data_IF_350178901853
#
_entry.id   IF_350178901853
#
_cell.length_a   1.000
_cell.length_b   1.000
_cell.length_c   1.000
_cell.angle_alpha   90.00
_cell.angle_beta   90.00
_cell.angle_gamma   90.00
#
_symmetry.space_group_name_H-M   'P 1'
#
loop_
_entity.id
_entity.type
_entity.pdbx_description
1 polymer ?
#
# COMPACT_ATOMS: atom_id res chain seq x y z
N UNK A 1 -23.13 11.86 6.81
CA UNK A 1 -21.75 12.53 8.03
C UNK A 1 -20.94 11.69 7.09
N UNK A 2 -20.01 13.02 6.66
CA UNK A 2 -18.51 12.59 6.09
C UNK A 2 -18.02 11.36 7.15
N UNK A 3 -16.99 11.22 6.47
CA UNK A 3 -15.65 10.01 7.55
C UNK A 3 -15.12 11.00 8.37
N UNK A 4 -14.96 12.33 7.82
CA UNK A 4 -14.16 13.50 8.54
C UNK A 4 -14.79 13.81 10.08
N UNK A 5 -16.29 13.90 9.94
CA UNK A 5 -17.20 14.18 11.03
C UNK A 5 -17.02 13.36 12.29
N UNK A 6 -16.58 11.95 11.98
CA UNK A 6 -16.64 10.91 13.15
C UNK A 6 -15.17 11.06 14.46
N UNK A 7 -14.55 12.03 13.77
CA UNK A 7 -13.45 12.31 14.94
C UNK A 7 -12.88 13.82 14.95
N UNK A 8 -13.87 14.65 14.57
CA UNK A 8 -13.89 15.77 15.02
C UNK A 8 -13.55 16.01 16.52
N UNK A 9 -13.81 15.25 17.31
CA UNK A 9 -14.07 15.17 18.95
C UNK A 9 -13.08 14.80 20.18
N UNK A 10 -11.93 14.57 19.17
CA UNK A 10 -10.75 13.50 19.40
C UNK A 10 -9.33 14.65 19.22
N UNK A 11 -8.56 15.47 19.60
CA UNK A 11 -7.32 15.67 19.57
C UNK A 11 -5.94 15.11 19.32
N UNK A 12 -5.25 15.36 19.17
CA UNK A 12 -3.93 14.51 18.98
C UNK A 12 -3.41 14.61 20.50
N UNK A 13 -3.75 15.76 21.33
CA UNK A 13 -3.22 15.45 22.48
C UNK A 13 -4.01 14.50 23.26
N UNK A 14 -5.33 14.41 22.69
CA UNK A 14 -6.59 13.15 23.68
C UNK A 14 -5.97 11.99 23.54
N UNK A 15 -4.93 11.96 22.38
CA UNK A 15 -4.62 10.38 22.03
C UNK A 15 -3.75 10.13 22.75
N UNK A 16 -2.49 11.36 22.82
CA UNK A 16 -1.62 10.96 23.35
C UNK A 16 -1.70 10.99 25.47
N UNK A 17 -2.82 11.45 25.84
CA UNK A 17 -3.17 11.43 27.09
C UNK A 17 -4.16 10.05 27.54
N UNK A 18 -4.41 9.14 26.42
CA UNK A 18 -4.97 8.40 26.48
C UNK A 18 -3.65 6.90 26.37
N UNK A 19 -3.09 7.16 25.61
CA UNK A 19 -1.66 6.52 25.13
C UNK A 19 -0.31 6.75 26.40
N UNK A 20 -0.92 7.35 27.02
CA UNK A 20 -0.03 7.69 28.13
C UNK A 20 -0.28 6.72 29.23
N UNK A 21 -1.76 6.44 29.28
CA UNK A 21 -2.34 5.71 30.48
C UNK A 21 -2.37 3.61 30.00
N UNK A 22 -2.33 3.74 28.52
CA UNK A 22 -2.64 2.44 28.19
C UNK A 22 -1.76 1.72 27.32
N UNK A 23 -0.70 2.73 26.78
CA UNK A 23 0.49 2.10 25.82
C UNK A 23 -0.79 2.78 24.34
N UNK A 24 0.71 3.04 23.49
CA UNK A 24 0.01 3.59 22.23
C UNK A 24 -0.77 2.39 21.36
N UNK A 25 0.14 1.32 21.38
CA UNK A 25 -0.33 0.01 20.86
C UNK A 25 -2.08 -0.19 20.90
N UNK A 26 -1.84 -0.18 22.34
CA UNK A 26 -3.54 -0.50 23.04
C UNK A 26 -4.53 0.57 22.44
N UNK A 27 -4.21 1.98 22.43
CA UNK A 27 -4.94 3.22 21.86
C UNK A 27 -5.21 3.37 20.85
N UNK A 28 -4.05 2.70 19.63
CA UNK A 28 -4.56 2.68 18.58
C UNK A 28 -5.78 1.52 17.95
N UNK A 29 -4.85 0.06 18.77
CA UNK A 29 -6.25 -1.14 18.07
C UNK A 29 -7.40 -0.29 18.84
N UNK A 30 -7.80 -0.19 19.73
CA UNK A 30 -9.35 0.51 19.94
C UNK A 30 -9.60 1.18 19.41
N UNK A 31 -8.77 2.41 18.84
CA UNK A 31 -9.36 3.01 18.06
C UNK A 31 -10.06 2.76 16.87
N UNK A 32 -8.55 1.46 16.24
CA UNK A 32 -9.32 1.37 14.66
C UNK A 32 -10.40 0.24 14.66
N UNK A 33 -10.58 -0.38 15.71
CA UNK A 33 -12.30 -1.53 15.73
C UNK A 33 -13.34 -0.51 16.64
N UNK A 34 -13.06 1.16 16.49
CA UNK A 34 -14.54 1.65 16.94
C UNK A 34 -15.08 1.97 15.43
N UNK A 35 -16.57 1.62 15.54
CA UNK A 35 -18.03 1.72 14.29
C UNK A 35 -18.53 2.94 14.68
N UNK A 36 -18.50 3.61 16.43
CA UNK A 36 -19.19 4.76 16.43
C UNK A 36 -18.97 5.78 16.44
N UNK A 37 -19.86 6.71 16.87
CA UNK A 37 -19.10 8.20 17.17
C UNK A 37 -17.98 8.40 18.28
N UNK A 38 -16.54 8.80 17.94
CA UNK A 38 -15.72 9.03 18.71
C UNK A 38 -15.42 10.06 19.60
N UNK A 39 -15.63 9.76 20.88
CA UNK A 39 -15.54 10.64 21.87
C UNK A 39 -14.28 10.72 22.64
N UNK A 40 -13.87 10.73 23.57
CA UNK A 40 -12.43 10.72 24.22
C UNK A 40 -12.63 9.94 25.31
N UNK A 41 -14.05 10.14 26.35
CA UNK A 41 -14.31 8.63 27.29
C UNK A 41 -14.96 7.32 26.66
N UNK A 42 -15.40 7.41 25.57
CA UNK A 42 -15.74 5.92 24.71
C UNK A 42 -13.99 5.46 24.06
N UNK A 43 -13.09 6.09 23.71
CA UNK A 43 -11.98 6.05 23.06
C UNK A 43 -11.11 5.44 24.63
N UNK A 44 -11.35 5.95 25.43
CA UNK A 44 -10.54 5.43 26.96
C UNK A 44 -11.25 4.53 27.40
N UNK A 45 -12.30 4.31 27.07
CA UNK A 45 -12.80 2.39 27.54
C UNK A 45 -12.55 1.38 26.84
N UNK A 46 -12.34 1.66 25.21
CA UNK A 46 -12.09 1.04 24.42
C UNK A 46 -10.13 0.73 24.54
N UNK A 47 -9.70 1.63 24.85
CA UNK A 47 -8.48 1.68 25.38
C UNK A 47 -8.29 0.68 26.16
N UNK A 48 -8.87 1.10 27.58
CA UNK A 48 -8.72 0.30 29.15
C UNK A 48 -9.08 -1.28 28.45
N UNK A 49 -10.41 -1.52 27.56
CA UNK A 49 -10.45 -3.19 27.73
C UNK A 49 -10.02 -4.02 26.42
N UNK A 50 -9.21 -2.72 26.18
CA UNK A 50 -8.01 -3.53 24.97
C UNK A 50 -7.27 -3.48 25.66
N UNK A 51 -6.87 -2.69 26.24
CA UNK A 51 -5.37 -2.99 27.55
C UNK A 51 -5.20 -4.08 28.11
N UNK A 52 -6.39 -4.42 29.38
CA UNK A 52 -7.04 -5.67 29.22
C UNK A 52 -6.84 -6.77 28.80
N UNK A 53 -7.36 -6.86 27.99
CA UNK A 53 -7.50 -8.33 27.16
C UNK A 53 -5.97 -8.23 26.23
N UNK A 54 -5.14 -7.21 26.33
CA UNK A 54 -3.57 -7.70 25.37
C UNK A 54 -2.63 -7.69 26.71
N UNK A 55 -2.78 -7.72 27.70
CA UNK A 55 -1.94 -7.49 29.29
C UNK A 55 -2.72 -9.06 29.85
N UNK A 56 -3.59 -9.78 29.42
CA UNK A 56 -4.44 -10.60 30.68
C UNK A 56 -3.31 -11.85 30.43
N UNK A 57 -2.32 -12.04 29.78
CA UNK A 57 -1.23 -13.08 29.67
C UNK A 57 -0.38 -12.66 29.23
N UNK A 58 0.94 -13.70 29.77
CA UNK A 58 2.02 -13.11 29.51
C UNK A 58 2.29 -13.64 28.18
N UNK A 59 2.97 -12.90 27.38
CA UNK A 59 3.30 -13.70 26.37
C UNK A 59 4.40 -14.39 25.87
N UNK A 60 4.54 -15.47 24.71
CA UNK A 60 5.74 -16.24 24.29
C UNK A 60 6.19 -15.69 23.36
N UNK A 61 5.71 -14.54 22.91
CA UNK A 61 6.64 -14.11 21.24
C UNK A 61 5.97 -12.20 21.24
N UNK A 62 6.72 -11.18 21.29
CA UNK A 62 6.38 -9.56 21.44
C UNK A 62 7.32 -9.40 20.23
N UNK A 63 6.24 -8.68 18.83
CA UNK A 63 6.37 -8.55 17.43
C UNK A 63 6.46 -6.94 17.19
N UNK A 64 7.58 -6.23 17.30
CA UNK A 64 7.89 -5.26 16.84
C UNK A 64 7.04 -4.93 15.55
N UNK A 65 6.33 -3.93 15.05
CA UNK A 65 5.80 -3.95 14.02
C UNK A 65 5.87 -2.33 13.33
N UNK A 66 6.79 -1.95 12.76
CA UNK A 66 6.98 -0.85 11.73
C UNK A 66 6.43 -0.26 11.20
N UNK A 67 5.34 0.35 10.85
CA UNK A 67 4.63 1.10 10.17
C UNK A 67 5.07 2.50 9.38
N UNK A 68 5.01 2.66 8.22
CA UNK A 68 5.86 3.98 7.74
C UNK A 68 4.56 4.91 6.93
N UNK A 69 4.76 5.64 7.89
CA UNK A 69 3.62 7.31 7.60
C UNK A 69 2.32 6.81 8.30
N UNK A 70 2.19 5.62 8.67
CA UNK A 70 0.72 5.27 9.47
C UNK A 70 0.50 5.68 11.18
N UNK A 71 0.17 7.21 10.84
CA UNK A 71 -0.42 7.76 12.04
C UNK A 71 -1.84 7.59 11.86
N UNK A 72 -2.21 8.47 13.47
CA UNK A 72 -3.88 7.87 14.04
C UNK A 72 -4.70 9.23 13.03
N UNK A 73 -4.21 10.25 11.74
CA UNK A 73 -5.33 10.79 11.00
C UNK A 73 -5.21 9.85 9.86
N UNK A 74 -4.34 9.08 9.45
CA UNK A 74 -3.85 8.34 8.11
C UNK A 74 -4.94 7.15 8.55
N UNK A 75 -4.77 6.24 9.77
CA UNK A 75 -5.17 5.05 10.03
C UNK A 75 -7.20 5.28 9.98
N UNK A 76 -6.94 6.58 9.73
CA UNK A 76 -8.41 6.44 9.45
C UNK A 76 -9.16 6.84 7.51
N UNK A 77 -8.20 7.07 7.19
CA UNK A 77 -8.42 6.74 5.54
C UNK A 77 -7.98 5.23 4.96
N UNK A 78 -6.42 5.10 5.77
CA UNK A 78 -6.69 3.54 5.43
C UNK A 78 -6.67 2.59 6.28
N UNK A 79 -7.98 2.28 6.84
CA UNK A 79 -8.47 1.81 8.15
C UNK A 79 -8.20 0.43 8.18
N UNK A 80 -8.27 -0.57 7.07
CA UNK A 80 -8.12 -1.81 7.17
C UNK A 80 -6.21 -2.57 6.94
N UNK A 81 -6.04 -3.99 7.33
CA UNK A 81 -4.77 -4.11 7.30
C UNK A 81 -3.93 -4.00 8.49
N UNK A 82 -3.02 -3.18 8.71
CA UNK A 82 -2.23 -3.47 9.58
C UNK A 82 -2.04 -3.44 10.98
N UNK A 83 -3.50 -2.83 11.56
CA UNK A 83 -3.90 -2.43 13.20
C UNK A 83 -4.68 -3.64 13.01
N UNK A 84 -5.78 -4.13 12.37
CA UNK A 84 -6.75 -5.27 12.35
C UNK A 84 -5.65 -6.33 12.04
N UNK A 85 -4.86 -6.69 11.67
CA UNK A 85 -4.06 -8.00 11.73
C UNK A 85 -3.14 -8.18 12.55
N UNK A 86 -2.48 -7.24 13.24
CA UNK A 86 -2.32 -7.28 14.69
C UNK A 86 -3.08 -7.67 15.71
N UNK A 87 -4.56 -6.91 15.54
CA UNK A 87 -4.89 -7.57 16.93
C UNK A 87 -5.77 -8.59 16.24
N UNK A 88 -6.23 -9.30 15.50
CA UNK A 88 -6.91 -10.85 14.82
C UNK A 88 -5.66 -11.54 15.37
N UNK A 89 -4.24 -11.17 15.05
CA UNK A 89 -3.09 -12.07 15.59
C UNK A 89 -3.05 -12.27 16.90
N UNK A 90 -3.35 -10.93 17.95
CA UNK A 90 -3.19 -11.30 18.96
C UNK A 90 -4.39 -12.08 19.72
N UNK A 91 -5.67 -11.80 19.01
CA UNK A 91 -6.94 -12.56 19.70
C UNK A 91 -7.14 -14.24 19.11
N UNK A 92 -6.44 -14.66 17.87
CA UNK A 92 -6.08 -15.99 17.41
C UNK A 92 -5.68 -16.29 18.44
N UNK A 93 -4.36 -15.88 18.54
CA UNK A 93 -2.88 -16.90 19.28
C UNK A 93 -3.50 -16.45 20.97
N UNK A 94 -4.70 -16.22 21.64
CA UNK A 94 -5.31 -16.25 22.81
C UNK A 94 -3.67 -15.48 23.87
N UNK A 95 -3.74 -14.23 23.11
CA UNK A 95 -2.25 -13.34 23.43
C UNK A 95 -0.43 -13.87 23.15
N UNK A 96 -0.17 -15.23 23.57
CA UNK A 96 0.20 -16.07 22.77
C UNK A 96 1.76 -15.21 22.28
N UNK A 97 1.33 -14.25 20.88
CA UNK A 97 1.83 -13.29 20.27
C UNK A 97 1.31 -11.99 20.58
N UNK A 98 2.30 -11.08 21.11
CA UNK A 98 1.78 -9.89 21.22
C UNK A 98 2.56 -8.84 20.45
N UNK A 99 1.79 -7.89 19.60
CA UNK A 99 2.37 -7.24 18.37
C UNK A 99 2.37 -5.49 19.09
N UNK A 100 3.73 -4.88 19.04
CA UNK A 100 4.06 -3.72 19.55
C UNK A 100 3.95 -2.74 18.24
N UNK A 101 2.78 -2.28 18.55
CA UNK A 101 2.62 -1.26 16.67
C UNK A 101 3.53 0.06 16.85
N UNK A 102 4.40 0.52 16.08
CA UNK A 102 5.04 1.66 15.63
C UNK A 102 5.40 2.32 14.52
N UNK A 103 4.18 3.47 14.77
CA UNK A 103 3.91 3.74 13.45
C UNK A 103 4.60 5.06 13.38
N UNK A 104 3.77 6.47 12.71
CA UNK A 104 4.75 7.93 12.31
C UNK A 104 5.98 7.86 11.93
N UNK A 105 6.28 7.00 11.32
CA UNK A 105 8.00 6.95 11.19
C UNK A 105 8.64 6.80 12.24
N UNK A 106 7.94 6.16 13.25
CA UNK A 106 9.07 6.69 14.32
C UNK A 106 10.27 5.93 14.46
N UNK A 107 10.02 4.22 13.86
CA UNK A 107 11.30 3.56 13.89
C UNK A 107 11.69 3.47 12.74
N UNK A 108 11.14 3.45 11.42
CA UNK A 108 11.30 3.33 9.82
C UNK A 108 10.57 3.86 9.31
N UNK A 109 11.24 4.49 7.99
CA UNK A 109 10.69 5.33 6.87
C UNK A 109 9.89 4.30 5.50
N UNK A 110 9.60 3.98 4.50
CA UNK A 110 9.27 3.75 3.59
C UNK A 110 10.05 3.17 2.77
N UNK A 111 11.54 3.57 2.83
CA UNK A 111 12.56 3.12 1.96
C UNK A 111 13.71 2.59 3.30
N UNK A 112 13.79 2.56 4.54
CA UNK A 112 14.37 2.23 5.69
C UNK A 112 13.86 0.67 6.26
N UNK A 113 11.95 0.67 6.59
CA UNK A 113 11.81 -0.29 7.27
C UNK A 113 11.87 -1.91 6.67
N UNK A 114 11.87 -2.20 5.31
CA UNK A 114 12.29 -3.47 4.72
C UNK A 114 14.02 -3.64 5.32
N UNK A 115 14.78 -3.01 5.24
CA UNK A 115 16.56 -3.13 5.65
C UNK A 115 15.98 -3.40 7.65
N UNK A 116 15.80 -2.48 8.15
CA UNK A 116 15.38 -2.56 9.28
C UNK A 116 14.37 -4.47 10.00
N UNK A 117 13.76 -4.45 9.09
CA UNK A 117 13.35 -5.75 9.15
C UNK A 117 13.97 -7.51 8.93
N UNK A 118 15.45 -6.86 7.97
CA UNK A 118 16.05 -7.61 7.43
C UNK A 118 16.74 -7.83 8.67
N UNK A 119 17.42 -6.90 9.35
CA UNK A 119 18.22 -6.58 10.52
C UNK A 119 17.80 -7.02 11.73
N UNK A 120 16.57 -7.28 11.80
CA UNK A 120 15.46 -7.73 13.11
C UNK A 120 15.64 -6.82 14.10
N UNK A 121 15.92 -5.14 13.53
CA UNK A 121 15.27 -4.41 14.30
C UNK A 121 14.01 -4.13 14.23
N UNK A 122 13.42 -4.33 13.88
CA UNK A 122 11.45 -4.60 13.70
C UNK A 122 11.69 -6.27 13.23
N UNK A 123 10.25 -6.93 13.68
CA UNK A 123 10.10 -8.32 13.28
C UNK A 123 8.91 -8.35 11.74
N UNK A 124 7.90 -6.90 11.86
CA UNK A 124 7.10 -6.78 10.96
C UNK A 124 7.45 -5.41 10.08
N UNK A 125 6.90 -5.15 9.01
CA UNK A 125 7.66 -3.59 8.80
C UNK A 125 6.19 -3.51 7.39
N UNK A 126 5.56 -2.70 7.65
CA UNK A 126 4.32 -1.96 6.36
C UNK A 126 5.20 -0.67 5.60
N UNK A 127 5.40 -0.93 4.40
CA UNK A 127 5.84 0.35 3.34
C UNK A 127 5.50 -0.39 1.92
N UNK A 128 5.49 0.79 0.66
CA UNK A 128 5.11 0.41 -0.60
C UNK A 128 6.04 -0.53 -1.21
N UNK A 129 5.90 -1.28 -1.92
CA UNK A 129 6.95 -2.43 -2.26
C UNK A 129 8.22 -1.43 -3.47
N UNK A 130 7.44 -0.64 -3.73
CA UNK A 130 8.63 0.34 -4.29
C UNK A 130 9.21 0.71 -4.16
N UNK A 131 9.08 1.59 -2.93
CA UNK A 131 10.22 2.60 -2.21
C UNK A 131 11.09 1.09 -1.18
N UNK A 132 10.28 -0.09 -1.20
CA UNK A 132 11.09 -1.37 -0.58
C UNK A 132 11.94 -2.14 -1.40
N UNK A 133 11.78 -1.95 -2.47
CA UNK A 133 12.49 -2.31 -3.92
C UNK A 133 13.88 -1.68 -4.06
N UNK A 134 14.30 -0.46 -2.96
CA UNK A 134 16.18 -0.73 -3.25
C UNK A 134 16.72 -1.34 -2.02
N UNK A 135 15.98 -2.01 -0.71
CA UNK A 135 16.35 -3.18 0.37
C UNK A 135 16.26 -4.08 -0.31
N UNK A 136 15.04 -4.63 -1.39
CA UNK A 136 14.96 -5.68 -1.69
C UNK A 136 14.48 -5.97 -2.88
N UNK A 137 15.30 -6.05 -3.70
CA UNK A 137 14.94 -5.55 -5.52
C UNK A 137 14.03 -6.91 -5.83
N UNK A 138 14.06 -7.75 -5.86
CA UNK A 138 12.95 -8.79 -5.95
C UNK A 138 11.45 -8.35 -5.95
N UNK A 139 11.18 -6.90 -5.09
CA UNK A 139 9.89 -6.78 -5.58
C UNK A 139 9.55 -5.94 -6.95
N UNK A 140 10.63 -5.81 -7.84
CA UNK A 140 10.29 -5.43 -8.99
C UNK A 140 9.41 -6.17 -9.79
N UNK A 141 8.68 -7.33 -9.54
CA UNK A 141 8.60 -8.45 -10.14
C UNK A 141 7.41 -7.87 -10.32
N UNK A 142 6.57 -7.06 -9.34
CA UNK A 142 5.45 -6.47 -9.56
C UNK A 142 4.95 -4.91 -10.22
N UNK A 143 5.66 -4.55 -10.70
CA UNK A 143 6.33 -3.06 -11.06
C UNK A 143 6.47 -3.11 -13.08
N UNK A 144 5.96 -4.16 -13.07
CA UNK A 144 5.81 -4.55 -15.22
C UNK A 144 4.60 -3.88 -15.41
N UNK A 145 5.04 -2.96 -16.11
CA UNK A 145 4.09 -2.07 -16.84
C UNK A 145 2.99 -2.89 -17.43
N UNK A 146 1.64 -2.06 -17.35
CA UNK A 146 0.51 -2.37 -17.42
C UNK A 146 0.45 -4.07 -17.21
N UNK A 147 1.17 -4.88 -16.73
CA UNK A 147 1.24 -6.65 -16.58
C UNK A 147 -0.54 -6.45 -15.53
N UNK A 148 -0.74 -5.92 -14.90
CA UNK A 148 -2.20 -5.66 -14.36
C UNK A 148 -2.97 -4.86 -14.96
N UNK A 149 -4.28 -5.33 -15.20
CA UNK A 149 -5.02 -4.37 -16.47
C UNK A 149 -5.99 -3.63 -15.64
N UNK A 150 -6.32 -3.98 -13.95
CA UNK A 150 -7.48 -3.53 -12.89
C UNK A 150 -6.42 -3.83 -11.75
N UNK A 151 -6.96 -3.24 -10.65
CA UNK A 151 -7.22 -3.69 -8.82
C UNK A 151 -7.55 -5.31 -9.01
N UNK A 152 -8.16 -5.75 -9.65
CA UNK A 152 -8.64 -7.38 -9.95
C UNK A 152 -8.02 -7.95 -10.04
N UNK A 153 -7.06 -7.59 -11.15
CA UNK A 153 -6.28 -8.61 -11.38
C UNK A 153 -4.85 -8.71 -10.54
N UNK A 154 -4.45 -7.55 -9.45
CA UNK A 154 -3.57 -7.61 -8.50
C UNK A 154 -4.36 -8.75 -7.38
N UNK A 155 -5.38 -8.68 -7.08
CA UNK A 155 -6.19 -9.09 -5.85
C UNK A 155 -6.13 -10.52 -6.29
N UNK A 156 -6.49 -10.69 -7.49
CA UNK A 156 -6.29 -12.22 -8.08
C UNK A 156 -5.21 -12.94 -8.07
N UNK A 157 -4.23 -12.47 -8.24
CA UNK A 157 -2.84 -12.84 -8.58
C UNK A 157 -1.88 -13.23 -6.98
N UNK A 158 -2.38 -12.25 -5.61
CA UNK A 158 -2.31 -12.04 -4.43
C UNK A 158 -2.91 -13.14 -3.53
N UNK A 159 -4.07 -13.66 -4.46
CA UNK A 159 -5.15 -14.76 -3.43
C UNK A 159 -4.70 -16.37 -4.09
N UNK A 160 -3.73 -16.14 -5.33
CA UNK A 160 -3.39 -17.46 -6.22
C UNK A 160 -2.19 -18.00 -6.00
N UNK A 161 -2.66 -19.62 -5.47
CA UNK A 161 -0.89 -20.09 -5.27
C UNK A 161 -0.05 -19.72 -6.02
N UNK A 162 -0.06 -19.05 -7.41
CA UNK A 162 1.08 -19.17 -8.71
C UNK A 162 2.09 -17.58 -7.57
N UNK A 163 1.02 -17.08 -7.17
CA UNK A 163 2.14 -16.03 -5.98
C UNK A 163 2.77 -16.30 -5.13
N UNK A 164 2.24 -17.54 -4.64
CA UNK A 164 3.92 -18.09 -3.96
C UNK A 164 5.15 -18.64 -4.37
N UNK A 165 4.94 -19.17 -5.74
CA UNK A 165 6.10 -19.51 -6.56
C UNK A 165 6.84 -18.51 -7.20
N UNK A 166 5.91 -17.34 -7.67
CA UNK A 166 6.66 -16.06 -8.75
C UNK A 166 6.99 -14.81 -7.62
N UNK A 167 6.08 -15.05 -6.45
CA UNK A 167 6.24 -13.95 -5.78
C UNK A 167 7.07 -14.18 -4.33
N UNK A 168 6.31 -14.96 -3.51
CA UNK A 168 6.61 -14.68 -1.50
C UNK A 168 7.81 -15.92 -1.60
N UNK A 169 8.08 -17.01 -2.74
CA UNK A 169 9.34 -17.75 -2.00
C UNK A 169 10.64 -17.25 -2.75
N UNK A 170 10.52 -16.87 -3.89
CA UNK A 170 11.93 -15.82 -3.87
C UNK A 170 12.03 -14.83 -3.31
N UNK A 171 11.12 -13.68 -3.07
CA UNK A 171 11.56 -12.57 -1.51
C UNK A 171 12.01 -12.99 -0.88
N UNK A 172 11.35 -14.09 -0.39
CA UNK A 172 11.56 -15.09 1.12
C UNK A 172 12.99 -15.67 1.24
N UNK A 173 13.23 -16.53 0.12
CA UNK A 173 14.62 -16.86 -0.33
C UNK A 173 15.92 -15.81 -0.23
N UNK A 174 15.68 -14.69 -0.68
CA UNK A 174 17.17 -13.78 -1.40
C UNK A 174 16.92 -12.49 -0.47
N UNK A 175 15.69 -12.40 0.40
CA UNK A 175 15.65 -11.18 1.46
C UNK A 175 15.57 -11.15 2.90
N UNK A 176 14.89 -12.44 3.05
CA UNK A 176 14.86 -13.37 4.31
C UNK A 176 13.56 -12.46 5.22
N UNK A 177 12.66 -12.24 4.00
CA UNK A 177 11.77 -11.39 4.17
C UNK A 177 10.01 -12.33 3.88
N UNK A 178 9.42 -12.70 4.35
CA UNK A 178 7.73 -13.52 4.36
C UNK A 178 6.57 -11.85 4.02
N UNK A 179 6.34 -12.09 2.81
CA UNK A 179 5.07 -11.59 2.27
C UNK A 179 3.87 -11.76 2.53
N UNK A 180 3.38 -10.95 3.90
CA UNK A 180 1.88 -11.08 4.15
C UNK A 180 0.47 -11.02 3.78
N UNK A 181 0.64 -9.80 3.46
CA UNK A 181 -0.57 -9.12 2.55
C UNK A 181 -0.37 -7.81 2.16
N UNK A 182 -1.51 -7.43 0.88
CA UNK A 182 -1.14 -5.53 0.90
C UNK A 182 -2.11 -5.29 0.24
N UNK A 183 -2.30 -4.39 0.29
CA UNK A 183 -3.19 -3.37 -0.63
C UNK A 183 -3.29 -3.33 -2.01
N UNK A 184 -4.19 -3.39 -2.56
CA UNK A 184 -4.06 -3.33 -4.16
C UNK A 184 -4.39 -1.75 -5.04
N UNK A 185 -3.55 -0.87 -5.86
CA UNK A 185 -3.75 0.22 -6.26
C UNK A 185 -3.21 0.16 -7.85
N UNK A 186 -3.18 1.07 -8.73
CA UNK A 186 -2.50 1.68 -9.62
C UNK A 186 -2.24 2.78 -9.62
N UNK A 187 -0.92 2.90 -10.09
CA UNK A 187 -0.39 3.76 -9.94
C UNK A 187 -0.36 5.35 -11.38
N UNK A 188 -0.30 6.64 -10.87
CA UNK A 188 -0.62 7.37 -11.88
C UNK A 188 0.38 8.81 -11.22
N UNK A 189 -0.31 9.74 -11.74
CA UNK A 189 0.53 11.12 -11.90
C UNK A 189 -0.41 12.08 -11.03
N UNK A 190 -0.04 12.18 -9.89
CA UNK A 190 -0.21 13.22 -9.30
C UNK A 190 0.29 14.74 -9.49
N UNK A 191 -0.52 15.64 -10.19
CA UNK A 191 0.06 16.98 -10.71
C UNK A 191 -0.51 18.05 -9.30
N UNK A 192 1.09 18.14 -9.51
CA UNK A 192 1.16 19.69 -8.61
C UNK A 192 0.46 20.95 -8.70
N UNK A 193 0.18 22.37 -8.22
CA UNK A 193 -0.78 23.13 -8.17
C UNK A 193 -0.23 23.85 -9.40
N UNK A 194 1.06 23.76 -10.13
CA UNK A 194 1.32 24.33 -11.37
C UNK A 194 0.47 23.66 -12.36
N UNK A 195 -0.59 22.82 -12.15
CA UNK A 195 -1.35 22.58 -12.73
C UNK A 195 -2.72 22.58 -12.53
N UNK A 196 -3.07 23.51 -11.97
CA UNK A 196 -4.62 24.44 -11.47
C UNK A 196 -5.10 24.61 -12.25
N UNK A 197 -4.23 25.95 -13.08
CA UNK A 197 -5.18 26.69 -14.25
C UNK A 197 -5.46 25.89 -15.37
N UNK A 198 -4.54 24.72 -15.40
CA UNK A 198 -4.69 23.85 -16.25
C UNK A 198 -6.01 23.17 -17.02
N UNK A 199 -6.72 22.86 -18.44
CA UNK A 199 -7.53 21.87 -18.44
C UNK A 199 -7.17 20.63 -17.83
N UNK A 200 -8.37 19.71 -16.97
CA UNK A 200 -8.48 18.45 -16.91
C UNK A 200 -7.58 17.55 -17.92
N UNK A 201 -6.18 16.89 -17.83
CA UNK A 201 -5.70 16.03 -18.28
C UNK A 201 -6.56 15.06 -19.43
N UNK A 202 -6.41 14.81 -20.53
CA UNK A 202 -7.20 13.59 -20.99
C UNK A 202 -6.30 12.53 -21.89
N UNK A 203 -5.17 13.59 -22.16
CA UNK A 203 -4.27 12.56 -23.14
C UNK A 203 -2.60 12.46 -22.53
N UNK A 204 -1.92 11.11 -22.99
CA UNK A 204 -0.60 10.97 -22.49
C UNK A 204 0.09 12.15 -23.24
N UNK A 205 0.07 12.75 -24.12
CA UNK A 205 1.17 13.53 -24.69
C UNK A 205 0.86 15.20 -23.80
N UNK A 206 -0.05 15.51 -23.07
CA UNK A 206 0.02 16.17 -22.68
C UNK A 206 1.20 16.25 -20.85
N UNK A 207 1.09 15.15 -21.00
CA UNK A 207 2.18 14.66 -19.81
C UNK A 207 3.51 15.10 -19.88
N UNK A 208 4.06 15.07 -21.40
CA UNK A 208 4.95 14.88 -22.27
C UNK A 208 6.22 15.96 -21.65
N UNK A 209 7.58 15.82 -21.22
CA UNK A 209 8.19 16.82 -20.31
C UNK A 209 7.98 16.93 -19.06
N UNK A 210 7.23 16.81 -18.58
CA UNK A 210 6.72 17.08 -17.28
C UNK A 210 8.06 16.04 -15.83
N UNK A 211 7.97 16.74 -15.31
CA UNK A 211 9.07 16.21 -14.47
C UNK A 211 8.88 15.29 -13.45
N UNK A 212 8.63 14.24 -13.12
CA UNK A 212 7.61 13.75 -11.93
C UNK A 212 8.69 13.05 -10.91
N UNK A 213 8.38 13.03 -10.12
CA UNK A 213 8.98 11.98 -8.83
C UNK A 213 8.77 10.65 -8.73
N UNK A 214 9.41 9.69 -9.09
CA UNK A 214 9.34 8.42 -9.38
C UNK A 214 9.93 7.65 -7.98
N UNK A 215 9.22 6.35 -7.04
CA UNK A 215 9.75 5.91 -6.08
C UNK A 215 10.60 5.36 -6.46
N UNK A 216 11.19 3.89 -5.37
CA UNK A 216 12.33 3.34 -5.41
C UNK A 216 12.37 2.16 -6.51
N UNK A 217 11.04 2.13 -6.87
CA UNK A 217 11.30 1.04 -8.29
C UNK A 217 12.13 1.40 -9.71
N UNK A 218 12.96 0.10 -10.17
CA UNK A 218 13.43 0.51 -11.26
C UNK A 218 12.53 0.53 -12.74
N UNK A 219 11.92 -0.52 -12.31
CA UNK A 219 10.27 -0.70 -13.92
C UNK A 219 10.05 0.56 -14.12
N UNK A 220 8.88 1.32 -12.71
CA UNK A 220 8.36 2.64 -12.58
C UNK A 220 9.34 3.55 -13.32
N UNK A 221 10.48 3.28 -13.33
CA UNK A 221 11.21 4.60 -14.35
C UNK A 221 11.44 4.42 -15.76
N UNK A 222 11.65 3.50 -15.54
CA UNK A 222 11.58 2.34 -17.68
C UNK A 222 10.51 2.67 -17.94
N UNK A 223 9.67 2.69 -17.33
CA UNK A 223 7.84 2.99 -18.44
C UNK A 223 7.56 4.49 -17.89
N UNK A 224 7.90 5.24 -16.91
CA UNK A 224 7.81 6.52 -16.95
C UNK A 224 8.70 7.42 -18.41
N UNK A 225 10.23 6.54 -18.42
CA UNK A 225 11.03 7.41 -19.27
C UNK A 225 10.19 7.07 -20.52
N UNK A 226 9.41 5.51 -21.15
CA UNK A 226 9.48 5.71 -22.35
C UNK A 226 8.05 6.08 -22.40
N UNK A 227 7.30 6.60 -21.21
CA UNK A 227 6.19 7.23 -21.38
C UNK A 227 6.80 8.84 -21.74
N UNK A 228 7.96 9.52 -21.75
CA UNK A 228 8.25 10.98 -21.72
C UNK A 228 8.25 11.76 -20.40
N UNK A 229 7.88 10.99 -18.85
CA UNK A 229 7.52 12.05 -17.81
C UNK A 229 8.71 11.79 -16.83
N UNK A 230 10.19 12.21 -17.73
CA UNK A 230 11.07 12.75 -16.77
C UNK A 230 11.33 12.26 -15.62
N UNK A 231 11.66 11.30 -15.18
CA UNK A 231 11.55 10.66 -13.41
C UNK A 231 12.66 11.14 -12.49
N UNK A 232 12.20 11.69 -11.73
CA UNK A 232 13.18 12.05 -11.00
C UNK A 232 13.16 11.67 -9.75
N UNK A 233 14.41 10.71 -9.08
CA UNK A 233 14.16 10.29 -7.60
C UNK A 233 14.20 11.56 -6.88
N UNK A 234 13.55 11.24 -5.56
CA UNK A 234 13.02 12.17 -4.43
C UNK A 234 12.44 11.48 -3.18
N UNK A 235 12.90 11.47 -2.59
CA UNK A 235 12.22 10.57 -1.57
C UNK A 235 10.88 10.75 -0.87
N UNK A 236 9.72 9.88 -0.33
CA UNK A 236 8.89 10.06 0.10
C UNK A 236 8.38 11.07 0.99
N UNK A 237 9.23 11.11 2.07
CA UNK A 237 9.07 12.47 2.95
C UNK A 237 9.52 13.87 2.51
N UNK A 238 9.92 13.97 1.40
CA UNK A 238 10.24 15.26 0.38
C UNK A 238 9.34 15.71 -0.72
N UNK A 239 8.65 14.40 -0.98
CA UNK A 239 7.51 14.81 -2.24
C UNK A 239 6.79 15.85 -1.71
N UNK A 240 6.09 15.83 -0.76
CA UNK A 240 5.17 16.99 -0.37
C UNK A 240 6.13 18.75 -0.53
N UNK A 241 6.96 18.52 0.20
CA UNK A 241 7.17 19.73 -0.05
C UNK A 241 8.24 20.29 -1.70
N UNK A 242 8.66 19.24 -2.74
CA UNK A 242 8.82 19.20 -3.63
C UNK A 242 7.72 19.67 -5.34
N UNK A 243 6.30 19.11 -4.64
CA UNK A 243 5.08 19.40 -5.24
C UNK A 243 4.17 21.17 -5.09
N UNK A 244 4.75 20.97 -3.46
CA UNK A 244 4.44 22.58 -3.32
C UNK A 244 5.53 23.72 -3.97
N UNK A 245 6.61 23.35 -4.22
CA UNK A 245 7.87 24.78 -4.67
C UNK A 245 7.75 24.49 -5.83
N UNK A 246 7.38 23.03 -6.66
CA UNK A 246 7.39 23.13 -8.01
C UNK A 246 8.44 22.99 -8.57
N UNK A 247 9.05 21.91 -7.41
CA UNK A 247 10.58 21.65 -7.69
C UNK A 247 10.24 20.20 -8.97
N UNK A 248 8.81 19.71 -8.69
CA UNK A 248 8.38 18.71 -9.62
C UNK A 248 7.11 19.15 -9.99
N UNK A 249 6.89 18.99 -11.21
CA UNK A 249 5.70 18.94 -11.65
C UNK A 249 4.39 18.11 -11.36
N UNK A 250 5.16 16.45 -11.06
CA UNK A 250 4.06 15.63 -10.41
C UNK A 250 4.71 14.68 -9.25
N UNK A 251 3.97 13.76 -9.22
CA UNK A 251 4.52 12.80 -8.39
C UNK A 251 4.21 10.82 -9.01
N UNK A 252 4.42 10.12 -9.20
CA UNK A 252 4.38 8.73 -9.18
C UNK A 252 3.65 8.38 -8.28
N UNK A 253 2.08 7.94 -7.66
CA UNK A 253 1.96 7.01 -6.89
C UNK A 253 0.55 7.18 -7.26
N UNK A 254 -0.10 6.66 -6.22
CA UNK A 254 -2.09 6.35 -6.15
C UNK A 254 -2.38 7.24 -5.71
N UNK A 255 -4.12 6.92 -5.30
CA UNK A 255 -4.49 8.24 -5.71
C UNK A 255 -4.85 8.12 -3.53
N UNK A 256 -5.04 6.80 -2.71
CA UNK A 256 -5.37 7.09 -1.30
C UNK A 256 -3.79 7.44 -0.87
N UNK A 257 -2.85 7.53 -1.68
CA UNK A 257 -1.88 7.32 -0.60
C UNK A 257 -1.57 9.27 -0.85
N UNK A 258 -1.91 9.92 -1.86
CA UNK A 258 -2.10 11.52 -1.63
C UNK A 258 -2.77 11.62 -0.80
N UNK A 259 -3.85 11.25 -0.32
CA UNK A 259 -4.68 11.76 1.10
C UNK A 259 -4.09 11.37 2.27
N UNK A 260 -3.69 10.06 2.38
CA UNK A 260 -2.92 9.48 3.65
C UNK A 260 -1.40 10.55 3.78
N UNK A 261 -0.95 11.02 2.97
CA UNK A 261 0.31 11.91 3.17
C UNK A 261 -0.23 13.16 3.04
N UNK A 262 -0.99 13.43 3.02
CA UNK A 262 -1.54 15.05 3.42
C UNK A 262 -1.37 15.49 2.07
N UNK A 263 -1.08 15.11 0.78
CA UNK A 263 -0.59 15.72 -0.22
C UNK A 263 -1.48 16.51 -0.86
N UNK A 264 -2.95 16.11 -0.78
CA UNK A 264 -4.06 16.41 -1.28
C UNK A 264 -4.07 18.61 -1.91
N UNK A 265 -3.52 18.77 -0.36
CA UNK A 265 -3.54 20.46 -0.58
C UNK A 265 -2.81 21.17 -1.59
N UNK A 266 -1.82 20.12 -2.33
CA UNK A 266 -0.78 20.64 -3.15
C UNK A 266 -0.55 19.62 -4.34
N UNK A 267 -1.96 18.82 -4.82
CA UNK A 267 -2.11 18.24 -5.89
C UNK A 267 -3.28 18.65 -6.32
N UNK A 268 -3.01 19.08 -7.58
CA UNK A 268 -4.32 19.96 -8.27
C UNK A 268 -5.18 18.98 -9.31
N UNK A 269 -4.60 17.99 -9.96
CA UNK A 269 -4.91 16.94 -10.68
C UNK A 269 -4.41 15.47 -10.25
N UNK A 270 -5.47 13.94 -10.30
CA UNK A 270 -4.83 13.46 -10.18
C UNK A 270 -4.77 11.91 -11.24
N UNK A 271 -4.21 12.09 -12.41
CA UNK A 271 -4.28 11.40 -13.75
C UNK A 271 -3.97 9.90 -13.68
N UNK A 272 -5.40 9.16 -13.77
CA UNK A 272 -5.56 7.61 -13.92
C UNK A 272 -4.69 7.04 -15.01
N UNK A 273 -3.28 6.98 -15.26
CA UNK A 273 -2.95 6.43 -15.92
C UNK A 273 -2.96 4.96 -15.97
N UNK A 274 -2.64 4.80 -14.38
CA UNK A 274 -2.94 3.15 -14.18
C UNK A 274 -1.85 1.98 -14.79
N UNK A 275 -0.53 2.37 -14.89
CA UNK A 275 0.38 1.85 -15.72
C UNK A 275 0.80 0.84 -15.18
N UNK A 276 1.19 0.82 -13.60
CA UNK A 276 1.65 -0.05 -12.83
C UNK A 276 1.15 0.04 -11.33
N UNK A 277 1.46 -1.57 -10.64
CA UNK A 277 0.32 -1.31 -9.71
C UNK A 277 1.46 -0.79 -8.72
N UNK A 278 0.79 -0.49 -7.36
CA UNK A 278 0.50 0.33 -6.03
C UNK A 278 0.26 -0.14 -5.34
N UNK A 279 1.24 -1.27 -4.10
CA UNK A 279 1.06 -1.81 -3.36
C UNK A 279 1.83 -1.51 -2.22
N UNK A 280 1.01 -1.09 -0.78
CA UNK A 280 1.41 -0.81 -0.06
C UNK A 280 1.64 -2.40 1.06
N UNK A 281 2.54 -2.82 0.83
CA UNK A 281 2.52 -4.15 1.58
C UNK A 281 3.07 -4.45 3.02
N UNK A 282 2.55 -5.60 3.97
CA UNK A 282 3.26 -5.79 5.07
C UNK A 282 3.74 -7.33 4.61
N UNK A 283 4.96 -7.05 5.54
CA UNK A 283 5.96 -8.47 5.57
C UNK A 283 6.77 -8.52 7.00
N UNK A 284 7.27 -10.04 6.83
CA UNK A 284 7.85 -10.13 8.09
C UNK A 284 9.45 -10.33 8.01
N UNK A 285 9.79 -10.36 8.92
CA UNK A 285 11.42 -11.15 8.77
C UNK A 285 11.28 -12.53 8.83
N UNK A 286 11.86 -13.26 8.00
CA UNK A 286 11.44 -15.20 7.69
C UNK A 286 11.76 -16.22 9.15
N UNK A 287 13.42 -15.39 9.31
CA UNK A 287 14.11 -16.01 10.88
C UNK A 287 13.19 -15.78 12.12
N UNK A 288 12.59 -15.09 12.28
CA UNK A 288 11.30 -14.73 13.30
C UNK A 288 9.88 -15.89 13.44
N UNK A 289 9.86 -15.31 11.99
CA UNK A 289 8.76 -16.78 11.58
C UNK A 289 8.88 -18.02 11.82
N UNK A 290 9.90 -18.26 11.42
CA UNK A 290 10.41 -19.45 11.39
C UNK A 290 11.12 -20.02 12.39
N UNK A 291 11.00 -19.29 13.59
CA UNK A 291 11.00 -19.61 15.23
C UNK A 291 9.81 -19.44 15.87
N UNK A 292 8.85 -19.06 15.33
CA UNK A 292 7.37 -19.85 15.64
C UNK A 292 7.03 -21.49 15.72
N UNK A 293 6.01 -21.43 16.34
CA UNK A 293 5.93 -23.30 16.72
C UNK A 293 4.81 -22.82 15.60
N UNK A 294 4.85 -24.29 14.54
CA UNK A 294 3.73 -24.79 13.48
C UNK A 294 2.26 -23.99 13.74
N UNK A 295 1.61 -24.32 15.09
CA UNK A 295 0.55 -23.70 15.32
C UNK A 295 0.51 -22.06 14.95
N UNK A 296 1.16 -21.06 15.46
CA UNK A 296 1.69 -19.88 15.84
C UNK A 296 2.11 -19.39 14.30
N UNK A 297 3.22 -20.13 13.41
CA UNK A 297 3.01 -20.03 11.91
C UNK A 297 2.05 -20.04 10.67
N UNK A 298 0.50 -20.68 11.54
CA UNK A 298 -0.06 -21.06 10.80
C UNK A 298 -1.37 -20.22 11.53
N UNK A 299 -1.10 -19.24 12.70
CA UNK A 299 -2.30 -18.80 13.16
C UNK A 299 -1.73 -17.08 12.44
N UNK A 300 -0.30 -16.50 12.00
CA UNK A 300 0.04 -15.24 11.63
C UNK A 300 -0.38 -15.37 9.73
N UNK A 301 0.03 -16.71 9.45
CA UNK A 301 -0.41 -17.39 7.80
C UNK A 301 -2.25 -16.65 8.09
N UNK A 302 -3.19 -17.15 8.90
CA UNK A 302 -4.33 -16.61 8.79
C UNK A 302 -4.94 -15.64 8.72
N UNK A 303 -4.05 -14.93 9.82
CA UNK A 303 -4.04 -13.34 10.42
C UNK A 303 -3.96 -12.54 9.06
N UNK A 304 -2.68 -13.13 8.28
CA UNK A 304 -2.60 -12.23 7.54
C UNK A 304 -3.62 -12.34 5.86
N UNK A 305 -4.20 -13.58 5.61
CA UNK A 305 -5.04 -13.78 4.93
C UNK A 305 -6.61 -13.21 5.21
N UNK A 306 -6.84 -12.89 6.28
CA UNK A 306 -7.80 -12.60 7.30
C UNK A 306 -7.84 -10.79 6.64
N UNK A 307 -6.65 -10.10 7.15
CA UNK A 307 -6.09 -8.80 6.93
C UNK A 307 -6.49 -8.94 5.36
N UNK A 308 -6.06 -9.23 4.62
CA UNK A 308 -5.58 -9.14 2.86
C UNK A 308 -7.58 -9.19 2.29
N UNK A 309 -8.45 -9.68 3.16
CA UNK A 309 -9.61 -9.55 2.74
C UNK A 309 -10.34 -8.31 3.00
N UNK A 310 -10.27 -8.09 4.30
CA UNK A 310 -10.55 -6.63 4.31
C UNK A 310 -10.25 -5.49 4.28
N UNK A 311 -8.72 -5.43 3.70
CA UNK A 311 -8.19 -4.49 2.93
C UNK A 311 -8.37 -4.82 1.42
N UNK A 312 -9.22 -5.77 0.84
CA UNK A 312 -9.91 -5.50 -0.35
C UNK A 312 -10.95 -4.92 -0.29
N UNK A 313 -11.81 -4.95 0.56
CA UNK A 313 -13.47 -4.37 0.38
C UNK A 313 -13.57 -2.91 1.43
N UNK A 314 -12.58 -3.14 2.04
CA UNK A 314 -12.07 -1.64 2.92
C UNK A 314 -11.89 -0.37 2.04
N UNK A 315 -10.49 -1.10 1.00
CA UNK A 315 -9.63 -0.07 -0.06
C UNK A 315 -11.05 0.50 -0.68
N UNK A 316 -11.38 -0.14 -1.36
CA UNK A 316 -12.71 -0.34 -3.15
C UNK A 316 -13.31 0.96 -2.35
N UNK A 317 -13.81 0.91 -1.08
CA UNK A 317 -14.87 1.80 -0.29
C UNK A 317 -13.71 2.90 0.02
N UNK A 318 -13.08 2.58 0.51
CA UNK A 318 -12.42 4.08 0.89
C UNK A 318 -11.75 5.26 -0.42
N UNK A 319 -11.01 4.91 -1.31
CA UNK A 319 -10.83 5.37 -2.49
C UNK A 319 -11.90 6.08 -2.95
N UNK A 320 -13.44 5.27 -3.45
CA UNK A 320 -14.30 6.49 -3.63
C UNK A 320 -15.49 7.36 -2.38
N UNK A 321 -15.58 6.73 -1.37
CA UNK A 321 -15.90 7.29 -0.18
C UNK A 321 -15.38 8.17 0.99
N UNK A 322 -14.00 8.15 0.48
CA UNK A 322 -12.68 8.76 1.59
C UNK A 322 -12.30 9.67 0.44
N UNK A 323 -11.55 9.14 -0.48
CA UNK A 323 -10.43 9.69 -1.16
C UNK A 323 -11.14 10.56 -1.88
N UNK A 324 -12.11 10.24 -2.95
CA UNK A 324 -12.78 10.73 -3.86
C UNK A 324 -12.49 10.58 -5.36
N UNK A 325 -11.69 8.99 -5.53
CA UNK A 325 -11.15 8.99 -6.76
C UNK A 325 -12.94 8.18 -7.63
N UNK A 326 -13.51 9.15 -7.99
CA UNK A 326 -14.95 9.35 -8.55
C UNK A 326 -15.24 10.28 -9.20
N UNK A 327 -16.06 9.74 -10.69
CA UNK A 327 -16.81 10.86 -11.78
C UNK A 327 -18.18 10.92 -11.98
N UNK A 328 -18.97 11.61 -11.23
CA UNK A 328 -18.24 12.63 -10.63
C UNK A 328 -18.18 12.55 -8.88
N UNK A 329 -17.45 13.35 -8.60
CA UNK A 329 -16.30 12.81 -7.29
C UNK A 329 -18.14 13.31 -5.75
N UNK A 330 -17.56 12.41 -5.03
CA UNK A 330 -18.58 12.37 -4.30
C UNK A 330 -18.60 13.76 -2.78
N UNK A 331 -19.22 14.32 -2.46
CA UNK A 331 -18.97 15.55 -2.22
C UNK A 331 -18.52 15.01 -0.85
N UNK A 332 -17.65 16.21 0.07
CA UNK A 332 -17.30 15.93 1.46
C UNK A 332 -15.74 14.41 1.43
N UNK A 333 -15.05 13.96 0.48
CA UNK A 333 -14.14 13.43 -0.07
C UNK A 333 -12.92 14.65 0.27
N UNK A 334 -11.77 13.96 0.46
CA UNK A 334 -10.41 14.22 0.55
C UNK A 334 -10.44 15.27 -0.47
N UNK A 335 -10.49 14.67 -1.79
CA UNK A 335 -10.25 15.63 -3.31
C UNK A 335 -11.07 16.47 -3.15
N UNK A 336 -12.43 15.99 -3.21
CA UNK A 336 -13.55 17.39 -3.39
C UNK A 336 -13.10 18.86 -2.23
N UNK A 337 -12.45 18.06 -1.13
CA UNK A 337 -12.64 19.47 -0.52
C UNK A 337 -11.63 19.93 -0.66
N UNK A 338 -10.33 19.45 -1.57
CA UNK A 338 -9.45 20.17 -2.13
C UNK A 338 -9.06 20.49 -3.54
N UNK A 339 -10.23 20.45 -3.71
CA UNK A 339 -10.00 20.49 -5.25
C UNK A 339 -9.37 19.97 -6.26
N UNK A 340 -9.26 18.41 -5.88
CA UNK A 340 -8.54 17.83 -6.49
C UNK A 340 -8.94 16.92 -8.04
N UNK A 341 -8.42 16.99 -8.93
CA UNK A 341 -9.36 16.83 -9.90
C UNK A 341 -9.28 15.55 -10.55
N UNK A 342 -9.82 14.91 -10.47
CA UNK A 342 -9.55 12.93 -11.80
C UNK A 342 -9.92 13.13 -12.83
N UNK A 343 -8.87 13.33 -13.20
CA UNK A 343 -8.33 13.01 -14.68
C UNK A 343 -8.24 11.33 -15.86
N UNK A 344 -9.62 10.99 -15.60
CA UNK A 344 -9.79 9.68 -15.84
C UNK A 344 -9.61 9.67 -17.31
N UNK A 345 -8.60 8.79 -17.98
CA UNK A 345 -7.97 8.40 -19.34
C UNK A 345 -9.02 7.68 -20.00
N UNK A 346 -9.28 8.12 -20.87
CA UNK A 346 -9.58 6.90 -22.00
C UNK A 346 -8.96 5.76 -22.31
N UNK A 347 -10.28 4.73 -22.55
CA UNK A 347 -9.54 3.12 -23.21
C UNK A 347 -8.16 3.96 -24.16
N UNK A 348 -8.67 4.20 -25.13
CA UNK A 348 -7.19 4.44 -26.60
C UNK A 348 -6.34 5.17 -25.71
N UNK A 349 -6.50 6.11 -25.09
CA UNK A 349 -4.99 7.19 -24.34
C UNK A 349 -4.35 6.25 -23.55
N UNK A 350 -4.82 5.15 -22.64
CA UNK A 350 -4.66 4.18 -21.54
C UNK A 350 -3.59 2.98 -22.68
N UNK A 351 -4.10 2.64 -23.95
CA UNK A 351 -3.83 2.00 -24.83
C UNK A 351 -2.64 2.08 -25.57
N UNK A 352 -2.55 3.64 -25.64
CA UNK A 352 -1.80 4.43 -26.15
C UNK A 352 -0.42 4.16 -25.27
N UNK A 353 -0.36 4.10 -24.35
CA UNK A 353 0.57 4.33 -22.65
C UNK A 353 1.05 3.36 -22.74
N UNK A 354 0.21 1.99 -22.91
CA UNK A 354 0.24 0.95 -22.90
C UNK A 354 1.23 0.63 -24.00
N UNK A 355 1.01 0.64 -25.14
CA UNK A 355 1.84 0.52 -26.45
C UNK A 355 3.80 1.34 -26.31
N UNK A 356 3.19 2.35 -25.55
CA UNK A 356 4.37 3.30 -25.91
C UNK A 356 5.76 2.62 -24.81
N UNK A 357 4.95 1.84 -23.93
CA UNK A 357 5.88 1.93 -22.64
C UNK A 357 5.91 -0.36 -21.97
N UNK A 358 5.28 -0.68 -22.47
CA UNK A 358 4.77 -2.43 -21.66
C UNK A 358 5.56 -3.50 -22.14
N UNK A 359 6.18 -4.53 -21.26
CA UNK A 359 7.02 -5.50 -21.94
C UNK A 359 6.39 -6.24 -23.33
N UNK A 360 4.77 -6.04 -23.70
CA UNK A 360 4.06 -6.73 -24.72
C UNK A 360 4.59 -6.23 -25.97
N UNK A 361 4.42 -4.65 -25.93
CA UNK A 361 5.18 -4.05 -27.03
C UNK A 361 6.06 -2.99 -27.24
N UNK A 362 7.04 -2.99 -26.21
CA UNK A 362 8.57 -2.80 -25.65
C UNK A 362 9.33 -3.53 -25.03
N UNK A 363 9.28 -5.03 -25.59
CA UNK A 363 9.89 -5.75 -24.84
C UNK A 363 11.37 -5.82 -24.82
N UNK A 364 12.17 -4.79 -25.39
CA UNK A 364 13.70 -4.32 -25.66
C UNK A 364 13.87 -3.51 -24.19
N UNK A 365 13.00 -2.86 -24.30
CA UNK A 365 13.51 -1.87 -22.63
C UNK A 365 13.12 -2.49 -21.47
N UNK A 366 12.87 -3.84 -21.58
CA UNK A 366 12.67 -4.56 -20.34
C UNK A 366 14.25 -5.88 -20.35
N UNK A 367 14.51 -6.56 -21.30
CA UNK A 367 15.74 -7.29 -21.23
C UNK A 367 16.27 -7.38 -20.17
N UNK A 368 16.78 -6.60 -19.76
CA UNK A 368 18.24 -6.18 -18.42
C UNK A 368 17.42 -6.95 -17.36
N UNK A 369 16.27 -6.20 -16.82
CA UNK A 369 15.57 -6.23 -15.76
C UNK A 369 14.41 -7.53 -15.57
N UNK A 370 13.83 -8.09 -17.01
CA UNK A 370 13.37 -9.31 -16.94
C UNK A 370 14.18 -10.71 -16.50
N UNK A 371 15.46 -10.59 -17.39
CA UNK A 371 16.27 -11.61 -17.07
C UNK A 371 16.85 -11.38 -15.76
N UNK A 372 17.05 -10.32 -15.20
CA UNK A 372 17.42 -10.55 -13.96
C UNK A 372 16.56 -11.07 -12.65
N UNK A 373 15.64 -10.60 -12.75
CA UNK A 373 13.86 -10.49 -12.38
C UNK A 373 13.94 -12.82 -12.48
N UNK A 374 13.58 -13.27 -13.54
CA UNK A 374 13.50 -14.47 -14.01
C UNK A 374 14.74 -15.37 -13.39
N UNK A 375 15.99 -15.15 -13.35
CA UNK A 375 16.94 -15.79 -12.68
C UNK A 375 17.01 -15.62 -11.62
N UNK A 376 16.51 -14.74 -10.95
CA UNK A 376 16.09 -14.76 -9.49
C UNK A 376 14.92 -15.38 -8.83
N UNK A 377 14.49 -15.50 -9.62
CA UNK A 377 13.17 -16.42 -9.60
C UNK A 377 13.34 -17.87 -9.44
N UNK A 378 14.67 -18.11 -10.16
CA UNK A 378 14.59 -19.46 -10.63
C UNK A 378 14.52 -20.52 -12.11
N UNK A 379 14.33 -19.11 -12.95
CA UNK A 379 14.25 -19.21 -14.08
C UNK A 379 13.13 -19.02 -15.28
N UNK A 380 11.71 -19.06 -14.39
CA UNK A 380 10.50 -18.62 -14.89
C UNK A 380 10.59 -17.44 -15.53
N UNK A 381 10.03 -16.80 -16.27
CA UNK A 381 9.32 -15.95 -16.65
C UNK A 381 8.25 -15.36 -16.13
N UNK A 382 8.81 -14.97 -14.93
CA UNK A 382 7.77 -14.09 -14.10
C UNK A 382 6.89 -12.90 -14.53
N UNK A 383 7.27 -12.27 -15.72
CA UNK A 383 6.31 -11.56 -16.69
C UNK A 383 5.28 -12.07 -17.09
N UNK A 384 5.56 -12.92 -17.98
CA UNK A 384 4.67 -13.57 -18.73
C UNK A 384 3.72 -14.64 -17.77
N UNK A 385 3.93 -15.52 -16.81
CA UNK A 385 3.39 -16.11 -16.15
C UNK A 385 2.26 -15.38 -15.26
N UNK A 386 2.46 -14.24 -14.69
CA UNK A 386 2.05 -13.25 -13.74
C UNK A 386 0.66 -13.09 -14.68
N UNK A 387 1.36 -12.40 -15.59
CA UNK A 387 0.45 -12.06 -17.12
C UNK A 387 -1.04 -12.35 -17.25
N UNK A 388 -0.21 -14.43 -17.52
CA UNK A 388 -1.30 -15.09 -18.31
C UNK A 388 -2.16 -15.03 -17.33
N UNK A 389 -1.81 -15.08 -15.26
CA UNK A 389 -2.58 -15.56 -14.56
C UNK A 389 -3.69 -14.79 -14.70
N UNK A 390 -3.67 -13.76 -14.24
CA UNK A 390 -4.45 -12.35 -13.90
C UNK A 390 -5.21 -12.38 -15.11
N UNK A 391 -5.05 -12.88 -16.20
CA UNK A 391 -6.03 -12.87 -17.38
C UNK A 391 -7.06 -13.93 -17.48
N UNK A 392 -6.79 -14.89 -16.52
CA UNK A 392 -7.93 -16.20 -15.94
C UNK A 392 -9.62 -15.72 -15.89
N UNK A 393 -8.79 -14.37 -15.64
CA UNK A 393 -10.13 -13.76 -14.83
C UNK A 393 -10.98 -12.72 -15.89
N UNK A 394 -12.18 -11.90 -15.85
CA UNK A 394 -12.72 -11.04 -16.78
C UNK A 394 -12.09 -9.92 -16.60
N UNK A 395 -11.62 -8.90 -17.44
CA UNK A 395 -11.41 -7.89 -17.61
C UNK A 395 -12.26 -6.80 -16.89
N UNK A 396 -13.34 -6.95 -17.02
CA UNK A 396 -14.54 -6.34 -16.15
C UNK A 396 -14.76 -6.62 -14.77
N UNK A 397 -14.01 -8.03 -14.14
CA UNK A 397 -14.56 -8.44 -12.71
C UNK A 397 -13.75 -6.98 -11.94
N UNK A 398 -14.92 -6.82 -10.86
CA UNK A 398 -14.79 -5.72 -9.99
C UNK A 398 -13.97 -6.02 -8.84
N UNK A 399 -12.95 -5.20 -8.45
CA UNK A 399 -11.64 -6.10 -7.08
C UNK A 399 -12.57 -6.83 -5.78
N UNK A 400 -13.88 -5.95 -5.83
CA UNK A 400 -14.49 -6.46 -4.50
C UNK A 400 -15.21 -8.06 -5.13
N UNK A 401 -15.35 -8.78 -5.98
CA UNK A 401 -15.77 -9.97 -6.67
C UNK A 401 -14.42 -11.00 -6.58
N UNK A 402 -13.45 -10.34 -6.72
CA UNK A 402 -12.25 -11.45 -6.66
C UNK A 402 -12.59 -12.19 -5.25
N UNK A 403 -12.20 -14.04 -5.67
CA UNK A 403 -12.09 -14.35 -4.26
C UNK A 403 -11.05 -14.70 -4.22
N UNK A 404 -11.54 -14.91 -2.59
CA UNK A 404 -10.24 -14.64 -1.78
C UNK A 404 -9.86 -15.94 -1.59
N UNK A 405 -8.68 -16.56 -1.52
CA UNK A 405 -8.20 -17.67 -1.63
C UNK A 405 -6.92 -17.66 -0.53
N UNK A 406 -6.89 -19.07 0.10
CA UNK A 406 -5.47 -19.26 1.15
C UNK A 406 -4.59 -19.65 -0.08
N UNK A 407 -3.45 -17.97 -0.33
CA UNK A 407 -2.38 -18.32 -1.51
C UNK A 407 -1.49 -19.84 -1.03
N UNK A 408 -1.38 -19.66 0.01
CA UNK A 408 -0.20 -20.96 1.27
C UNK A 408 -1.01 -22.39 0.89
N UNK A 409 -2.71 -22.62 0.78
CA UNK A 409 -3.03 -24.06 0.57
C UNK A 409 -3.15 -24.25 -0.57
N UNK A 410 -2.61 -24.31 -1.54
CA UNK A 410 -2.58 -25.37 -2.71
C UNK A 410 -3.38 -26.51 -2.63
#
# INVERSE_FOLDING_TARGET
MSTGNKLAGISRRDLFRVAGRYGMSSTLMAAGGFGGAMSLANLASAAESTYEKRFAKEPKHTLKFGAAGFNARNLLIERAGALEFARDLESRTDGEIRVEFIGDNQICGQVSCVEKCQQGIIDIYAASTQNSAGGAPYLNVLDYAYMFRNRADQYHFLYSPKSQALLREPYERRHGLKFLFSHAELRGIQLGLAWEDKETVTSIDQLAGTKNRVTGTQLGRIAMTALNLNPVPVAWEETLDGLKQGLIDGAETWASAVAYANMSPVVSQSVHLDFFCGTEHTAMNAGVFDGLSGELQDEVMEASYWAQTHVQAANEAALVKTVGQSDPQLPGTIFAQNNVRNAFLSAEEKKKAEEMCSPEFQPQLWEEWRERINGWQGGADTYQEIYDEVRTIDGDTLPENVEPRRWWKA
#
